data_IF_464732149429
#
_entry.id   IF_464732149429
#
_cell.length_a   1.000
_cell.length_b   1.000
_cell.length_c   1.000
_cell.angle_alpha   90.00
_cell.angle_beta   90.00
_cell.angle_gamma   90.00
#
_symmetry.space_group_name_H-M   'P 1'
#
loop_
_entity.id
_entity.type
_entity.pdbx_description
1 polymer ?
#
# COMPACT_ATOMS: atom_id res chain seq x y z
N UNK A 1 -16.83 -5.94 -11.34
CA UNK A 1 -15.81 -4.75 -10.76
C UNK A 1 -14.80 -4.92 -10.94
N UNK A 2 -14.09 -3.60 -11.18
CA UNK A 2 -12.49 -3.44 -11.53
C UNK A 2 -12.10 -2.27 -11.07
N UNK A 3 -10.82 -2.47 -9.91
CA UNK A 3 -10.23 -1.35 -9.33
C UNK A 3 -9.18 -0.67 -9.55
N UNK A 4 -8.97 0.08 -10.00
CA UNK A 4 -7.88 1.24 -9.96
C UNK A 4 -7.51 1.76 -8.71
N UNK A 5 -6.72 1.89 -8.45
CA UNK A 5 -5.53 2.24 -7.41
C UNK A 5 -4.88 3.29 -7.19
N UNK A 6 -5.37 4.25 -6.69
CA UNK A 6 -4.26 5.64 -7.43
C UNK A 6 -3.21 5.92 -5.57
N UNK A 7 -2.11 5.81 -5.83
CA UNK A 7 -1.39 6.31 -4.74
C UNK A 7 -1.58 8.10 -4.42
N UNK A 8 -2.19 8.42 -3.21
CA UNK A 8 -2.09 9.80 -3.19
C UNK A 8 -0.50 10.84 -3.08
N UNK A 9 -0.61 11.62 -3.64
CA UNK A 9 0.72 12.70 -4.01
C UNK A 9 1.62 12.65 -3.14
N UNK A 10 2.90 13.29 -2.97
CA UNK A 10 3.65 13.65 -1.56
C UNK A 10 2.49 14.28 -0.88
N UNK A 11 2.63 14.38 0.88
CA UNK A 11 2.11 15.18 1.59
C UNK A 11 3.11 15.85 2.87
N UNK A 12 2.76 17.07 2.54
CA UNK A 12 3.65 17.96 3.91
C UNK A 12 3.58 17.06 4.85
N UNK A 13 5.22 17.72 5.80
CA UNK A 13 5.82 16.60 7.00
C UNK A 13 4.71 17.16 8.34
N UNK A 14 4.53 18.49 7.63
CA UNK A 14 3.63 19.04 9.07
C UNK A 14 2.35 19.47 8.59
N UNK A 15 1.62 18.82 9.70
CA UNK A 15 -0.23 19.67 9.97
C UNK A 15 -0.15 19.54 11.12
N UNK A 16 -1.73 19.84 11.85
CA UNK A 16 -2.28 19.52 12.77
C UNK A 16 -2.40 17.99 13.24
N UNK A 17 -3.19 17.54 12.30
CA UNK A 17 -3.06 15.94 12.27
C UNK A 17 -2.62 15.31 10.95
N UNK A 18 -2.60 14.29 10.84
CA UNK A 18 -2.03 13.48 9.57
C UNK A 18 -3.24 13.52 8.25
N UNK A 19 -4.44 13.35 8.89
CA UNK A 19 -5.33 13.20 8.09
C UNK A 19 -5.41 15.20 7.81
N UNK A 20 -5.13 16.16 8.24
CA UNK A 20 -5.35 16.93 7.46
C UNK A 20 -3.91 17.56 6.40
N UNK A 21 -3.06 16.83 6.26
CA UNK A 21 -1.70 16.98 5.64
C UNK A 21 -2.41 17.13 3.96
N UNK A 22 -1.27 18.42 3.44
CA UNK A 22 -2.06 18.59 2.29
C UNK A 22 -0.78 18.24 1.64
N UNK A 23 -0.92 17.95 -0.16
CA UNK A 23 -0.39 17.67 -1.27
C UNK A 23 0.86 18.58 -1.42
N UNK A 24 1.93 18.66 -1.33
CA UNK A 24 3.09 19.49 -1.78
C UNK A 24 3.13 19.77 -2.74
N UNK A 25 3.81 21.01 -3.54
CA UNK A 25 3.74 20.76 -4.81
C UNK A 25 4.31 19.49 -6.15
N UNK A 26 5.34 19.24 -5.20
CA UNK A 26 5.90 17.99 -6.07
C UNK A 26 4.97 16.91 -5.78
N UNK A 27 4.32 16.78 -4.86
CA UNK A 27 3.24 16.16 -4.76
C UNK A 27 2.07 16.08 -6.04
N UNK A 28 1.65 16.65 -5.96
CA UNK A 28 1.01 17.36 -7.38
C UNK A 28 1.05 17.28 -8.70
N UNK A 29 2.17 17.36 -8.98
CA UNK A 29 2.66 17.02 -9.95
C UNK A 29 3.29 15.47 -10.63
N UNK A 30 3.30 14.88 -9.12
CA UNK A 30 3.44 12.96 -9.43
C UNK A 30 1.32 12.90 -9.44
N UNK A 31 0.54 13.47 -8.87
CA UNK A 31 -0.65 12.99 -9.13
C UNK A 31 -0.73 13.33 -10.81
N UNK A 32 -0.54 14.18 -11.26
CA UNK A 32 -1.02 14.79 -12.68
C UNK A 32 -0.19 14.10 -13.51
N UNK A 33 0.63 13.35 -13.19
CA UNK A 33 2.03 12.64 -13.86
C UNK A 33 0.64 10.94 -14.10
N UNK A 34 0.41 10.85 -12.85
CA UNK A 34 -0.33 9.38 -13.00
C UNK A 34 -1.36 9.28 -13.66
N UNK A 35 -2.36 10.60 -12.87
CA UNK A 35 -3.41 10.87 -14.12
C UNK A 35 -3.49 10.40 -16.01
N UNK A 36 -2.48 11.05 -15.89
CA UNK A 36 -2.34 11.02 -17.37
C UNK A 36 -2.50 9.19 -18.03
N UNK A 37 -2.01 8.39 -16.81
CA UNK A 37 -2.28 6.63 -17.58
C UNK A 37 -3.31 6.49 -16.99
N UNK A 38 -4.25 7.09 -16.47
CA UNK A 38 -5.97 6.92 -16.44
C UNK A 38 -6.36 7.57 -17.64
N UNK A 39 -6.23 8.25 -18.53
CA UNK A 39 -7.06 8.89 -19.72
C UNK A 39 -7.49 8.10 -20.16
N UNK A 40 -7.57 7.27 -20.64
CA UNK A 40 -8.05 5.39 -21.18
C UNK A 40 -8.60 4.72 -20.67
N UNK A 41 -9.37 5.18 -19.25
CA UNK A 41 -10.27 3.97 -18.88
C UNK A 41 -11.63 4.81 -18.54
N UNK A 42 -12.24 3.57 -18.70
CA UNK A 42 -13.59 4.00 -18.46
C UNK A 42 -13.94 4.07 -16.92
N UNK A 43 -13.91 5.17 -15.92
CA UNK A 43 -13.73 5.03 -14.69
C UNK A 43 -15.02 5.92 -14.75
N UNK A 44 -15.99 4.95 -13.70
CA UNK A 44 -17.43 5.01 -13.53
C UNK A 44 -17.48 6.18 -11.56
N UNK A 45 -16.43 5.96 -11.34
CA UNK A 45 -16.65 6.42 -9.70
C UNK A 45 -15.15 6.56 -9.50
N UNK A 46 -15.34 7.82 -8.72
CA UNK A 46 -13.62 8.45 -8.50
C UNK A 46 -14.28 8.14 -6.56
N UNK A 47 -13.47 7.71 -5.43
CA UNK A 47 -13.34 7.34 -4.18
C UNK A 47 -12.83 7.86 -3.38
N UNK A 48 -12.86 8.66 -2.69
CA UNK A 48 -11.46 8.83 -1.86
C UNK A 48 -11.67 8.54 -0.17
N UNK A 49 -10.79 8.58 0.69
CA UNK A 49 -11.23 9.03 2.16
C UNK A 49 -11.16 10.24 2.06
N UNK A 50 -11.81 11.01 3.78
CA UNK A 50 -11.28 12.36 4.03
C UNK A 50 -10.67 12.70 4.05
N UNK A 51 -9.41 12.26 4.11
CA UNK A 51 -8.19 12.92 4.37
C UNK A 51 -7.52 13.76 3.50
N UNK A 52 -6.96 14.93 3.75
CA UNK A 52 -6.88 16.12 2.78
C UNK A 52 -5.99 15.76 1.44
N UNK A 53 -4.80 15.41 1.68
CA UNK A 53 -4.39 14.25 0.57
C UNK A 53 -5.11 13.26 -0.39
N UNK A 54 -6.25 12.93 0.35
CA UNK A 54 -6.46 11.82 -0.91
C UNK A 54 -7.70 12.51 -1.53
N UNK A 55 -8.21 13.87 -0.85
CA UNK A 55 -9.22 14.66 -1.88
C UNK A 55 -8.85 15.26 -2.69
N UNK A 56 -7.69 16.12 -2.59
CA UNK A 56 -6.75 16.92 -3.27
C UNK A 56 -6.11 16.18 -4.45
N UNK A 57 -5.58 14.51 -4.29
CA UNK A 57 -5.31 13.74 -5.36
C UNK A 57 -6.62 13.24 -6.35
N UNK A 58 -7.64 13.07 -5.16
CA UNK A 58 -8.87 12.84 -6.40
C UNK A 58 -9.08 13.78 -7.01
N UNK A 59 -9.22 15.10 -6.41
CA UNK A 59 -10.21 16.05 -7.44
C UNK A 59 -8.96 16.08 -8.48
N UNK A 60 -7.56 16.67 -8.32
CA UNK A 60 -6.36 16.75 -9.15
C UNK A 60 -7.18 15.40 -10.28
N UNK A 61 -7.37 14.33 -10.33
CA UNK A 61 -6.95 13.55 -11.17
C UNK A 61 -8.59 13.85 -11.81
N UNK A 62 -9.87 14.09 -10.68
CA UNK A 62 -11.04 13.95 -11.40
C UNK A 62 -10.99 15.50 -12.26
N UNK A 63 -10.13 16.67 -12.35
CA UNK A 63 -10.09 17.77 -13.42
C UNK A 63 -9.09 17.16 -14.47
N UNK A 64 -8.01 16.03 -14.31
CA UNK A 64 -7.75 15.73 -15.44
C UNK A 64 -8.16 14.74 -16.47
N UNK A 65 -8.81 14.09 -15.57
CA UNK A 65 -9.93 12.92 -16.90
C UNK A 65 -11.20 13.41 -17.06
N UNK A 66 -11.06 14.76 -16.93
CA UNK A 66 -12.44 15.55 -17.42
C UNK A 66 -13.77 14.73 -16.64
N UNK A 67 -13.60 14.22 -15.78
CA UNK A 67 -14.91 13.02 -14.64
C UNK A 67 -15.65 14.18 -14.77
N UNK A 68 -17.20 14.46 -15.06
CA UNK A 68 -18.00 15.41 -14.36
C UNK A 68 -18.72 15.10 -13.05
N UNK A 69 -18.60 13.68 -12.48
CA UNK A 69 -19.53 13.70 -11.30
C UNK A 69 -18.39 14.07 -10.09
N UNK A 70 -18.66 14.32 -9.09
CA UNK A 70 -18.10 14.19 -7.58
C UNK A 70 -17.12 13.33 -7.57
N UNK A 71 -16.14 13.61 -6.30
CA UNK A 71 -15.67 12.57 -6.03
C UNK A 71 -16.24 12.38 -4.60
N UNK A 72 -16.32 10.46 -4.43
CA UNK A 72 -17.11 10.65 -3.26
C UNK A 72 -16.47 10.16 -1.79
N UNK A 73 -16.55 11.05 -1.03
CA UNK A 73 -15.35 10.83 -0.23
C UNK A 73 -16.26 9.58 0.85
N UNK A 74 -15.92 8.93 1.40
CA UNK A 74 -16.26 7.90 2.50
C UNK A 74 -15.26 7.64 3.37
N UNK A 75 -16.00 7.31 4.81
CA UNK A 75 -15.56 7.53 6.14
C UNK A 75 -14.29 6.41 6.10
N UNK A 76 -15.09 4.90 5.30
CA UNK A 76 -14.63 3.47 5.85
C UNK A 76 -13.33 3.52 4.70
N UNK A 77 -12.60 4.28 3.90
CA UNK A 77 -11.21 4.17 3.26
C UNK A 77 -10.48 5.02 3.94
N UNK A 78 -10.08 5.23 5.32
CA UNK A 78 -9.80 5.34 6.19
C UNK A 78 -8.16 4.27 6.53
N UNK A 79 -6.94 4.97 6.85
CA UNK A 79 -5.99 4.15 7.41
C UNK A 79 -6.46 3.12 8.51
N UNK A 80 -7.63 3.58 9.45
CA UNK A 80 -7.84 2.70 10.51
C UNK A 80 -9.13 1.60 10.01
N UNK A 81 -9.42 1.69 8.65
CA UNK A 81 -10.64 0.87 8.35
C UNK A 81 -10.11 -0.34 8.29
N UNK A 82 -10.52 -1.69 7.94
CA UNK A 82 -10.15 -3.46 7.78
C UNK A 82 -10.33 -3.59 6.45
N UNK A 83 -9.45 -4.34 5.58
CA UNK A 83 -9.50 -4.12 4.16
C UNK A 83 -10.71 -5.19 3.83
N UNK A 84 -11.49 -6.10 4.69
CA UNK A 84 -12.49 -6.63 4.50
C UNK A 84 -13.93 -6.02 4.28
N UNK A 85 -13.90 -4.61 5.38
CA UNK A 85 -14.73 -3.81 5.68
C UNK A 85 -14.92 -2.89 4.00
N UNK A 86 -13.67 -2.33 3.75
CA UNK A 86 -13.64 -2.07 2.31
C UNK A 86 -14.31 -2.65 0.89
N UNK A 87 -13.35 -3.89 1.24
CA UNK A 87 -13.56 -4.33 -0.17
C UNK A 87 -15.60 -5.02 0.34
N UNK A 88 -16.10 -4.89 1.46
CA UNK A 88 -17.54 -5.51 1.44
C UNK A 88 -18.34 -3.95 1.22
N UNK A 89 -17.74 -2.50 1.21
CA UNK A 89 -18.26 -1.44 1.39
C UNK A 89 -18.44 -1.56 -0.13
N UNK A 90 -17.14 -1.57 -1.10
CA UNK A 90 -17.17 -1.45 -2.73
C UNK A 90 -18.32 -2.45 -3.35
N UNK A 91 -18.28 -3.69 -2.90
CA UNK A 91 -19.33 -4.45 -3.64
C UNK A 91 -20.32 -4.16 -3.49
N UNK A 92 -20.91 -3.21 -2.76
CA UNK A 92 -22.50 -2.42 -1.93
C UNK A 92 -22.55 -1.50 -3.30
N UNK A 93 -21.72 -0.92 -4.23
CA UNK A 93 -21.96 0.46 -4.70
C UNK A 93 -21.97 0.19 -6.16
N UNK A 94 -22.03 -1.18 -6.70
CA UNK A 94 -23.22 -1.69 -7.59
C UNK A 94 -22.26 -1.11 -9.08
N UNK A 95 -20.65 -0.75 -9.08
CA UNK A 95 -20.30 -0.13 -10.07
C UNK A 95 -19.20 -1.06 -10.50
N UNK A 96 -18.84 -1.16 -11.81
CA UNK A 96 -18.11 -2.21 -12.85
C UNK A 96 -16.54 -1.39 -13.01
N UNK A 97 -16.06 0.06 -12.41
CA UNK A 97 -14.82 0.48 -12.28
C UNK A 97 -15.21 1.18 -10.91
N UNK A 98 -13.99 1.55 -10.43
CA UNK A 98 -13.65 2.14 -8.96
C UNK A 98 -12.62 3.13 -9.05
N UNK A 99 -12.35 4.12 -8.80
CA UNK A 99 -10.55 4.31 -8.65
C UNK A 99 -10.25 4.44 -7.11
N UNK A 100 -9.66 4.18 -5.97
CA UNK A 100 -9.26 3.98 -4.54
C UNK A 100 -8.41 5.00 -4.40
N UNK A 101 -7.98 5.80 -3.36
CA UNK A 101 -6.72 6.27 -3.00
C UNK A 101 -6.17 5.93 -1.80
N UNK A 102 -5.53 4.55 -1.93
CA UNK A 102 -4.84 3.65 -0.65
C UNK A 102 -3.78 3.02 -0.82
N UNK A 103 -2.55 3.28 -0.70
CA UNK A 103 -1.13 2.61 -1.07
C UNK A 103 -0.93 1.25 -0.65
N UNK A 104 -1.45 1.73 0.81
CA UNK A 104 -1.12 0.54 2.10
C UNK A 104 -1.44 -0.93 1.60
N UNK A 105 -2.80 -0.97 1.16
CA UNK A 105 -3.42 -2.11 0.50
C UNK A 105 -3.31 -1.90 -0.19
N UNK A 106 -3.08 -2.00 -1.44
CA UNK A 106 -2.05 -2.14 -2.95
C UNK A 106 -1.02 -2.70 -2.40
N UNK A 107 -0.27 -2.29 -1.77
CA UNK A 107 1.12 -3.10 -1.01
C UNK A 107 0.90 -4.69 -0.45
N UNK A 108 -0.25 -4.52 0.50
CA UNK A 108 -0.48 -5.67 1.12
C UNK A 108 -0.96 -6.49 0.49
N UNK A 109 -1.92 -5.94 -1.10
CA UNK A 109 -2.85 -6.88 -1.68
C UNK A 109 -1.40 -7.73 -2.55
N UNK A 110 -0.97 -7.04 -3.21
CA UNK A 110 0.73 -7.60 -3.68
C UNK A 110 1.61 -8.61 -3.08
N UNK A 111 1.48 -8.24 -1.69
CA UNK A 111 2.59 -9.21 -0.82
C UNK A 111 1.85 -10.51 -0.70
N UNK A 112 0.25 -10.24 -0.55
CA UNK A 112 -0.29 -11.77 -0.57
C UNK A 112 -0.50 -12.40 -1.85
N UNK A 113 -0.28 -11.88 -3.25
CA UNK A 113 -0.34 -12.29 -3.81
C UNK A 113 1.04 -13.34 -3.63
N UNK A 114 2.50 -12.13 -3.78
CA UNK A 114 3.76 -12.60 -4.02
C UNK A 114 3.93 -13.92 -2.83
N UNK A 115 3.55 -14.04 -1.67
CA UNK A 115 4.10 -14.63 -0.95
C UNK A 115 3.28 -16.19 -1.21
N UNK A 116 1.51 -16.48 -1.73
CA UNK A 116 1.58 -17.62 -2.66
C UNK A 116 2.35 -18.25 -3.46
N UNK A 117 2.65 -17.03 -4.61
CA UNK A 117 3.87 -17.98 -5.52
C UNK A 117 5.30 -18.07 -4.39
N UNK A 118 5.68 -17.39 -4.29
CA UNK A 118 6.71 -17.68 -3.03
C UNK A 118 6.36 -19.57 -2.61
N UNK A 119 5.49 -19.43 -2.30
CA UNK A 119 5.03 -20.90 -1.30
C UNK A 119 5.03 -21.92 -2.24
N UNK A 120 4.68 -21.49 -3.62
CA UNK A 120 4.78 -22.70 -4.66
C UNK A 120 5.89 -22.61 -5.06
N UNK A 121 6.80 -22.20 -4.75
CA UNK A 121 8.06 -22.64 -5.57
C UNK A 121 8.51 -21.25 -6.56
N UNK A 122 7.78 -20.37 -6.67
CA UNK A 122 7.97 -19.62 -7.61
C UNK A 122 8.78 -18.39 -6.76
N UNK A 123 9.72 -18.45 -6.62
CA UNK A 123 10.44 -17.14 -6.27
C UNK A 123 10.71 -15.86 -7.10
N UNK A 124 10.96 -16.15 -8.39
CA UNK A 124 11.67 -15.10 -9.15
C UNK A 124 9.82 -14.36 -10.00
N UNK A 125 9.21 -14.64 -9.91
CA UNK A 125 7.53 -14.48 -9.87
C UNK A 125 6.97 -13.78 -9.02
N UNK A 126 7.04 -14.43 -7.51
CA UNK A 126 7.17 -13.85 -6.45
C UNK A 126 7.89 -12.18 -6.14
N UNK A 127 8.84 -12.11 -6.72
CA UNK A 127 9.99 -11.40 -6.27
C UNK A 127 9.18 -10.32 -7.32
N UNK A 128 9.08 -10.46 -8.71
CA UNK A 128 8.40 -9.43 -9.37
C UNK A 128 7.25 -8.98 -9.00
N UNK A 129 6.35 -9.66 -8.34
CA UNK A 129 5.31 -9.34 -7.87
C UNK A 129 5.37 -8.30 -6.90
N UNK A 130 6.28 -8.16 -6.32
CA UNK A 130 6.77 -7.40 -4.81
C UNK A 130 7.52 -6.25 -5.12
N UNK A 131 8.11 -6.15 -6.40
CA UNK A 131 9.07 -5.39 -6.87
C UNK A 131 7.54 -3.94 -7.26
N UNK A 132 7.15 -4.81 -8.10
CA UNK A 132 5.81 -3.94 -8.99
C UNK A 132 5.46 -3.19 -7.98
N UNK A 133 4.78 -3.62 -6.84
CA UNK A 133 4.11 -2.68 -5.43
C UNK A 133 5.32 -2.39 -4.98
N UNK A 134 6.69 -2.20 -4.16
CA UNK A 134 7.48 -1.35 -4.27
C UNK A 134 7.53 -0.11 -5.41
N UNK A 135 7.51 -0.22 -6.22
CA UNK A 135 7.80 0.58 -7.15
C UNK A 135 6.43 1.74 -7.39
N UNK A 136 5.36 0.90 -7.27
CA UNK A 136 4.07 1.88 -7.36
C UNK A 136 3.52 2.45 -5.74
N UNK A 137 4.06 2.14 -4.58
CA UNK A 137 3.82 2.74 -3.10
C UNK A 137 5.30 2.96 -2.61
N UNK A 138 6.31 2.64 -2.88
CA UNK A 138 7.71 2.60 -1.96
C UNK A 138 7.76 1.64 -0.72
N UNK A 139 6.62 0.57 -0.66
CA UNK A 139 6.71 -0.29 0.08
C UNK A 139 7.10 -1.54 -0.08
N UNK A 140 8.06 -2.02 0.49
CA UNK A 140 8.83 -3.32 0.27
C UNK A 140 9.28 -4.25 1.29
N UNK A 141 7.76 -5.30 0.67
CA UNK A 141 7.80 -6.27 1.47
C UNK A 141 8.23 -7.80 0.65
N UNK A 142 9.08 -8.10 1.00
CA UNK A 142 9.86 -9.75 0.58
C UNK A 142 8.56 -10.71 0.79
N UNK A 143 8.26 -11.57 -0.75
CA UNK A 143 7.47 -12.52 -0.70
C UNK A 143 7.33 -13.50 0.46
N UNK A 144 8.69 -13.96 0.88
CA UNK A 144 8.80 -14.92 2.45
C UNK A 144 8.15 -14.75 3.43
N UNK A 145 8.13 -13.08 3.87
CA UNK A 145 7.32 -12.62 4.76
C UNK A 145 6.03 -13.15 5.30
N UNK A 146 5.57 -13.37 6.55
CA UNK A 146 4.65 -14.03 7.30
C UNK A 146 3.94 -13.07 7.88
N UNK A 147 2.54 -12.79 7.27
CA UNK A 147 1.71 -11.16 8.05
C UNK A 147 0.23 -11.92 8.36
N UNK A 148 -0.24 -11.73 9.57
CA UNK A 148 -1.42 -12.18 9.81
C UNK A 148 -2.45 -11.28 9.01
N UNK A 149 -3.76 -12.10 9.66
CA UNK A 149 -5.28 -10.48 9.07
C UNK A 149 -4.69 -9.32 10.08
N UNK A 150 -5.54 -8.78 8.93
CA UNK A 150 -5.83 -7.26 9.26
C UNK A 150 -4.42 -6.47 9.89
N UNK A 151 -3.79 -6.70 8.95
CA UNK A 151 -2.38 -6.46 8.59
C UNK A 151 -2.66 -4.96 8.07
N UNK A 152 -2.18 -4.01 8.43
CA UNK A 152 -2.06 -2.70 8.03
C UNK A 152 -1.14 -1.63 8.22
N UNK A 153 -0.83 -0.76 6.93
CA UNK A 153 0.08 0.21 6.49
C UNK A 153 -0.41 1.26 6.32
N UNK A 154 0.07 2.28 6.95
CA UNK A 154 -0.17 3.74 6.42
C UNK A 154 0.73 4.27 6.48
N UNK A 155 0.50 6.04 5.34
CA UNK A 155 1.35 5.91 4.50
C UNK A 155 2.34 5.18 3.49
N UNK A 156 3.15 4.69 3.97
CA UNK A 156 4.31 3.10 3.86
C UNK A 156 5.41 3.46 2.91
N UNK A 157 5.89 4.81 2.64
CA UNK A 157 6.81 5.27 1.81
C UNK A 157 7.90 5.19 3.21
N UNK A 158 8.95 4.13 1.99
CA UNK A 158 10.04 3.59 2.49
C UNK A 158 9.63 2.49 4.15
N UNK A 159 8.84 1.70 4.26
CA UNK A 159 8.64 0.64 4.95
C UNK A 159 9.40 -0.36 3.86
N UNK A 160 10.25 -1.25 4.96
CA UNK A 160 10.95 -2.56 4.27
C UNK A 160 10.74 -3.20 5.76
N UNK A 161 10.17 -4.83 4.92
CA UNK A 161 9.57 -5.44 5.41
C UNK A 161 10.82 -7.17 5.09
N UNK A 162 11.56 -7.84 5.83
CA UNK A 162 12.08 -8.43 4.93
C UNK A 162 11.54 -9.78 5.14
N UNK A 163 12.35 -10.76 4.59
CA UNK A 163 12.36 -12.30 4.47
C UNK A 163 11.45 -13.52 4.86
N UNK A 164 12.26 -13.25 6.26
CA UNK A 164 11.69 -13.84 7.69
C UNK A 164 10.91 -13.38 8.72
N UNK A 165 10.59 -12.27 8.70
CA UNK A 165 9.34 -11.49 9.72
C UNK A 165 8.57 -12.47 9.57
N UNK A 166 7.81 -12.01 11.45
CA UNK A 166 6.28 -12.63 11.21
C UNK A 166 5.68 -11.41 11.80
N UNK A 167 4.67 -11.45 11.31
CA UNK A 167 4.07 -10.29 11.83
C UNK A 167 2.66 -10.71 12.07
N UNK A 168 1.83 -10.74 13.26
CA UNK A 168 0.98 -11.08 13.87
C UNK A 168 -0.34 -10.71 13.67
N UNK A 169 -1.12 -10.34 14.12
CA UNK A 169 -2.98 -9.99 13.23
C UNK A 169 -3.14 -8.62 14.05
N UNK A 170 -4.01 -7.54 13.02
CA UNK A 170 -4.11 -6.58 13.71
C UNK A 170 -2.91 -5.40 13.96
N UNK A 171 -1.98 -5.38 13.43
CA UNK A 171 -0.78 -5.17 13.70
C UNK A 171 -0.73 -3.59 12.15
N UNK A 172 -0.18 -2.67 13.06
CA UNK A 172 0.03 -1.26 12.34
C UNK A 172 1.21 -0.80 11.96
N UNK A 173 1.57 -0.60 10.90
CA UNK A 173 3.44 0.15 10.63
C UNK A 173 2.99 1.54 9.88
N UNK A 174 3.95 2.25 10.41
CA UNK A 174 3.79 3.34 9.37
C UNK A 174 5.02 3.83 8.69
N UNK A 175 5.15 4.88 7.99
CA UNK A 175 5.94 5.19 7.46
C UNK A 175 7.77 5.02 7.81
N UNK A 176 8.66 4.50 6.67
CA UNK A 176 10.19 4.40 6.96
C UNK A 176 10.28 3.13 8.03
N UNK A 177 9.96 2.75 8.55
CA UNK A 177 9.71 1.36 9.44
C UNK A 177 10.27 0.16 8.75
N UNK A 178 10.96 -0.10 9.08
CA UNK A 178 12.33 -1.52 8.88
C UNK A 178 11.92 -2.45 9.86
N UNK A 179 11.59 -3.69 9.27
CA UNK A 179 11.32 -4.99 10.09
C UNK A 179 12.92 -5.76 9.32
N UNK A 180 13.91 -5.52 9.42
CA UNK A 180 15.34 -5.38 8.80
C UNK A 180 16.14 -6.70 9.56
N UNK A 181 17.11 -7.37 8.89
CA UNK A 181 17.75 -8.30 9.63
C UNK A 181 18.73 -7.25 10.60
N UNK A 182 19.63 -8.13 11.70
CA UNK A 182 20.64 -7.50 12.44
C UNK A 182 22.49 -7.92 11.80
N UNK A 183 22.36 -9.30 11.16
CA UNK A 183 23.85 -9.98 10.58
C UNK A 183 23.15 -10.97 9.97
N UNK A 184 24.16 -11.58 8.92
CA UNK A 184 24.18 -12.52 7.97
C UNK A 184 25.48 -13.34 8.10
N UNK A 185 24.69 -14.17 9.01
CA UNK A 185 25.63 -15.77 9.56
C UNK A 185 26.47 -15.98 8.35
N UNK A 186 28.11 -16.19 8.57
CA UNK A 186 28.59 -16.96 7.85
C UNK A 186 28.84 -18.48 7.89
N UNK A 187 28.46 -19.47 7.36
CA UNK A 187 29.26 -20.63 7.21
C UNK A 187 30.80 -20.49 7.48
N UNK A 188 31.76 -21.64 7.71
CA UNK A 188 32.83 -21.79 7.79
C UNK A 188 33.72 -21.79 6.31
N UNK A 189 33.29 -21.64 5.40
CA UNK A 189 33.45 -21.67 3.97
C UNK A 189 33.11 -20.17 3.66
N UNK A 190 32.89 -19.14 4.37
CA UNK A 190 32.52 -17.75 4.59
C UNK A 190 30.91 -17.05 3.57
N UNK A 191 30.41 -18.45 3.47
CA UNK A 191 28.73 -18.34 2.47
C UNK A 191 27.87 -17.42 2.65
N UNK A 192 27.09 -16.98 2.98
CA UNK A 192 26.06 -16.38 3.64
C UNK A 192 24.86 -17.50 3.93
N UNK A 193 24.52 -17.50 4.82
CA UNK A 193 23.71 -18.82 5.31
C UNK A 193 21.98 -18.27 4.94
N UNK A 194 21.48 -18.96 3.93
CA UNK A 194 20.35 -18.36 3.80
C UNK A 194 18.89 -19.18 4.22
N UNK A 195 17.85 -18.70 4.57
CA UNK A 195 16.94 -19.29 4.82
C UNK A 195 16.63 -19.11 6.59
N UNK A 196 17.99 -18.81 7.18
CA UNK A 196 17.37 -18.98 8.97
C UNK A 196 17.08 -17.47 9.21
N UNK A 197 15.70 -17.95 10.47
CA UNK A 197 15.07 -16.71 10.98
C UNK A 197 16.57 -15.42 11.15
N UNK A 198 16.18 -14.28 10.70
CA UNK A 198 17.03 -13.15 10.86
C UNK A 198 16.13 -12.06 11.25
N UNK A 199 14.86 -11.73 10.31
CA UNK A 199 14.19 -10.46 10.88
C UNK A 199 13.27 -10.86 12.53
N UNK A 200 12.66 -9.54 12.74
CA UNK A 200 11.87 -9.31 13.70
C UNK A 200 10.55 -10.39 13.92
N UNK A 201 10.34 -10.59 14.86
CA UNK A 201 8.75 -11.03 15.31
C UNK A 201 7.93 -9.76 15.65
N UNK A 202 6.62 -9.50 15.22
CA UNK A 202 5.84 -8.63 15.70
C UNK A 202 4.83 -9.40 16.14
N UNK A 203 4.30 -9.34 17.24
CA UNK A 203 3.00 -9.27 18.07
C UNK A 203 1.74 -9.05 17.82
N UNK A 204 0.71 -9.79 17.74
CA UNK A 204 -0.82 -9.23 17.71
C UNK A 204 -0.85 -7.35 18.36
N UNK A 205 -1.97 -6.93 17.69
CA UNK A 205 -2.23 -5.16 18.09
C UNK A 205 -0.71 -4.43 18.08
N UNK A 206 0.65 -4.69 17.73
CA UNK A 206 1.82 -3.77 18.10
C UNK A 206 1.16 -2.70 16.86
N UNK A 207 1.36 -1.45 17.07
CA UNK A 207 1.62 -0.61 16.28
C UNK A 207 2.77 0.16 16.20
N UNK A 208 3.42 0.26 14.98
CA UNK A 208 4.98 0.68 14.88
C UNK A 208 5.34 1.99 14.37
#
# INVERSE_FOLDING_TARGET
MKVWVLRHGEAQSRARSDAERELTAHGREEVLKSAVHLSDKSVQRIIASPYVRALQTAELVRQSLGFNDPVVTVPWLTPDSSPREVLLQLDKLGVDEVLLCYPGILAVIHHRLAHHLYRAGLPLLARISSEIAHSATGIDIHPGAQIGPSFFIDHGTGVVIGETAIIGERVRIYQAVTLGAKRFPSDEDGQLQKGHARHPIVEDDVVI
#
